data_IF_249739796341
#
_entry.id   IF_249739796341
#
_cell.length_a   1.000
_cell.length_b   1.000
_cell.length_c   1.000
_cell.angle_alpha   90.00
_cell.angle_beta   90.00
_cell.angle_gamma   90.00
#
_symmetry.space_group_name_H-M   'P 1'
#
loop_
_entity.id
_entity.type
_entity.pdbx_description
1 polymer ?
#
# COMPACT_ATOMS: atom_id res chain seq x y z
N UNK A 1 -26.91 -4.94 -18.58
CA UNK A 1 -25.96 -5.80 -17.75
C UNK A 1 -24.75 -5.70 -17.72
N UNK A 2 -24.02 -4.53 -17.23
CA UNK A 2 -22.33 -4.68 -17.24
C UNK A 2 -21.54 -4.89 -16.33
N UNK A 3 -20.93 -5.99 -16.79
CA UNK A 3 -20.19 -6.28 -15.75
C UNK A 3 -18.42 -5.56 -15.78
N UNK A 4 -17.99 -5.62 -14.37
CA UNK A 4 -17.06 -4.98 -14.32
C UNK A 4 -16.22 -6.03 -13.04
N UNK A 5 -14.43 -5.81 -13.65
CA UNK A 5 -13.23 -6.49 -12.63
C UNK A 5 -12.66 -5.81 -12.01
N UNK A 6 -12.20 -6.02 -10.80
CA UNK A 6 -11.36 -5.23 -9.77
C UNK A 6 -10.13 -6.18 -9.27
N UNK A 7 -9.25 -5.99 -9.34
CA UNK A 7 -8.16 -7.07 -9.38
C UNK A 7 -6.99 -5.63 -8.59
N UNK A 8 -6.93 -6.15 -6.86
CA UNK A 8 -5.70 -5.69 -5.83
C UNK A 8 -4.44 -6.89 -5.84
N UNK A 9 -3.45 -6.28 -6.72
CA UNK A 9 -2.29 -7.13 -7.15
C UNK A 9 -1.31 -6.95 -6.10
N UNK A 10 -1.50 -7.49 -4.31
CA UNK A 10 -0.53 -7.02 -3.85
C UNK A 10 0.70 -7.87 -3.58
N UNK A 11 1.84 -7.53 -2.75
CA UNK A 11 3.27 -8.46 -2.58
C UNK A 11 2.82 -9.75 -1.95
N UNK A 12 1.89 -10.07 -1.20
CA UNK A 12 1.51 -11.56 -0.88
C UNK A 12 0.65 -12.00 -0.77
N UNK A 13 -0.89 -11.37 -1.43
CA UNK A 13 -1.91 -12.02 -1.77
C UNK A 13 -2.56 -10.94 -2.98
N UNK A 14 -3.18 -11.65 -3.36
CA UNK A 14 -4.42 -10.98 -4.91
C UNK A 14 -5.98 -10.74 -4.09
N UNK A 15 -6.49 -9.85 -4.37
CA UNK A 15 -7.66 -9.93 -4.29
C UNK A 15 -8.64 -9.76 -5.47
N UNK A 16 -9.81 -10.13 -5.53
CA UNK A 16 -10.45 -9.63 -6.84
C UNK A 16 -11.99 -9.61 -6.62
N UNK A 17 -12.40 -8.62 -7.66
CA UNK A 17 -14.07 -8.91 -6.85
C UNK A 17 -14.90 -8.30 -8.56
N UNK A 18 -15.51 -9.04 -8.53
CA UNK A 18 -17.02 -9.32 -10.03
C UNK A 18 -17.99 -8.38 -9.60
N UNK A 19 -18.37 -7.58 -10.24
CA UNK A 19 -19.31 -6.64 -9.93
C UNK A 19 -20.84 -6.43 -11.07
N UNK A 20 -21.65 -5.85 -10.73
CA UNK A 20 -22.32 -5.12 -11.93
C UNK A 20 -22.53 -3.43 -11.94
N UNK A 21 -23.75 -2.65 -12.12
CA UNK A 21 -23.51 -1.67 -11.53
C UNK A 21 -23.79 -0.85 -10.53
N UNK A 22 -24.09 -2.01 -9.68
CA UNK A 22 -25.15 -1.47 -8.13
C UNK A 22 -24.27 -2.48 -7.43
N UNK A 23 -23.97 -3.38 -7.32
CA UNK A 23 -23.57 -4.40 -6.28
C UNK A 23 -22.30 -5.39 -6.42
N UNK A 24 -21.81 -5.74 -5.79
CA UNK A 24 -20.68 -6.70 -5.74
C UNK A 24 -21.37 -8.51 -5.92
N UNK A 25 -20.95 -8.64 -6.82
CA UNK A 25 -21.71 -10.39 -7.55
C UNK A 25 -20.67 -11.80 -6.64
N UNK A 26 -18.90 -11.46 -6.66
CA UNK A 26 -18.54 -12.65 -5.99
C UNK A 26 -17.11 -11.76 -5.48
N UNK A 27 -16.32 -12.29 -4.90
CA UNK A 27 -15.07 -11.84 -4.08
C UNK A 27 -14.13 -13.24 -3.97
N UNK A 28 -12.79 -13.27 -4.33
CA UNK A 28 -12.20 -14.02 -4.40
C UNK A 28 -10.34 -13.64 -3.76
N UNK A 29 -9.74 -14.17 -2.85
CA UNK A 29 -8.43 -14.38 -2.91
C UNK A 29 -7.48 -15.18 -2.95
N UNK A 30 -6.35 -14.42 -3.90
CA UNK A 30 -5.47 -15.89 -3.91
C UNK A 30 -3.92 -15.68 -3.52
N UNK A 31 -3.12 -16.31 -3.68
CA UNK A 31 -1.59 -16.04 -3.23
C UNK A 31 -1.67 -14.49 -4.24
N UNK A 32 -0.55 -14.45 -3.99
CA UNK A 32 0.43 -13.31 -5.47
C UNK A 32 0.19 -13.62 -6.82
N UNK A 33 -0.38 -12.87 -7.56
CA UNK A 33 -0.07 -12.72 -8.82
C UNK A 33 1.03 -11.58 -9.66
N UNK A 34 1.66 -10.81 -8.52
CA UNK A 34 2.88 -9.78 -9.11
C UNK A 34 4.31 -10.43 -9.18
N UNK A 35 4.74 -10.53 -10.49
CA UNK A 35 5.74 -10.95 -11.03
C UNK A 35 6.99 -10.50 -10.35
N UNK A 36 7.56 -9.89 -9.87
CA UNK A 36 8.39 -9.04 -8.42
C UNK A 36 8.52 -10.04 -7.53
N UNK A 37 7.52 -11.03 -7.44
CA UNK A 37 7.74 -11.60 -5.75
C UNK A 37 7.15 -13.09 -5.91
N UNK A 38 6.83 -13.34 -6.96
CA UNK A 38 6.60 -14.93 -7.42
C UNK A 38 7.09 -15.42 -9.02
N UNK A 39 7.46 -16.52 -9.46
CA UNK A 39 7.51 -16.55 -10.46
C UNK A 39 6.34 -16.48 -11.69
N UNK A 40 6.77 -16.87 -13.09
CA UNK A 40 5.37 -16.82 -13.86
C UNK A 40 4.65 -17.98 -13.47
N UNK A 41 4.39 -19.03 -13.58
CA UNK A 41 3.56 -20.18 -13.10
C UNK A 41 2.53 -20.15 -11.98
N UNK A 42 3.12 -20.02 -10.75
CA UNK A 42 2.88 -19.55 -9.42
C UNK A 42 1.69 -18.94 -9.94
N UNK A 43 2.02 -17.25 -10.44
CA UNK A 43 1.22 -15.84 -10.81
C UNK A 43 -0.16 -16.46 -11.71
N UNK A 44 0.35 -16.99 -13.03
CA UNK A 44 -0.42 -17.62 -13.52
C UNK A 44 -1.82 -17.99 -12.95
N UNK A 45 -1.07 -19.39 -12.24
CA UNK A 45 -2.28 -20.17 -11.34
C UNK A 45 -2.83 -19.56 -10.32
N UNK A 46 -2.65 -18.81 -9.72
CA UNK A 46 -3.20 -17.71 -9.11
C UNK A 46 -4.11 -17.07 -9.81
N UNK A 47 -4.14 -16.35 -10.52
CA UNK A 47 -4.92 -15.60 -11.24
C UNK A 47 -6.13 -15.99 -12.01
N UNK A 48 -5.64 -17.63 -12.69
CA UNK A 48 -6.74 -18.50 -12.97
C UNK A 48 -7.27 -19.01 -12.20
N UNK A 49 -6.84 -18.94 -10.57
CA UNK A 49 -7.69 -19.81 -9.71
C UNK A 49 -8.80 -18.23 -9.26
N UNK A 50 -8.45 -17.42 -9.02
CA UNK A 50 -9.12 -15.92 -8.65
C UNK A 50 -10.33 -16.11 -9.80
N UNK A 51 -10.21 -15.99 -11.06
CA UNK A 51 -11.17 -15.24 -12.12
C UNK A 51 -12.06 -17.10 -11.89
N UNK A 52 -11.39 -18.06 -11.76
CA UNK A 52 -12.63 -19.40 -11.73
C UNK A 52 -13.24 -19.39 -10.52
N UNK A 53 -12.51 -18.86 -9.29
CA UNK A 53 -13.84 -18.50 -8.46
C UNK A 53 -14.70 -17.67 -8.10
N UNK A 54 -14.62 -16.70 -9.06
CA UNK A 54 -15.51 -15.91 -9.35
C UNK A 54 -16.42 -16.13 -10.09
N UNK A 55 -16.69 -16.78 -10.88
CA UNK A 55 -17.22 -17.26 -12.12
C UNK A 55 -18.08 -18.37 -11.55
N UNK A 56 -17.77 -19.00 -10.53
CA UNK A 56 -18.48 -20.16 -9.77
C UNK A 56 -19.17 -19.73 -8.74
N UNK A 57 -18.57 -18.63 -8.19
CA UNK A 57 -19.74 -17.65 -7.01
C UNK A 57 -20.61 -17.49 -8.02
N UNK A 58 -20.19 -16.83 -8.92
CA UNK A 58 -21.44 -15.72 -9.65
C UNK A 58 -22.67 -16.23 -11.00
N UNK A 59 -21.86 -17.18 -11.36
CA UNK A 59 -22.46 -17.72 -12.80
C UNK A 59 -21.94 -16.90 -14.02
N UNK A 60 -21.29 -15.88 -13.66
CA UNK A 60 -20.71 -15.12 -15.28
C UNK A 60 -19.48 -15.46 -15.41
N UNK A 61 -19.52 -15.62 -17.14
CA UNK A 61 -18.34 -15.87 -17.11
C UNK A 61 -17.29 -14.60 -17.50
N UNK A 62 -15.78 -14.39 -17.72
CA UNK A 62 -14.76 -13.67 -17.75
C UNK A 62 -14.91 -12.87 -19.36
N UNK A 63 -15.96 -13.58 -20.41
CA UNK A 63 -16.19 -12.58 -21.42
C UNK A 63 -17.50 -12.41 -21.82
N UNK A 64 -17.65 -11.95 -20.52
CA UNK A 64 -19.12 -11.13 -20.38
C UNK A 64 -18.62 -9.53 -19.57
N UNK A 65 -17.19 -9.87 -19.13
CA UNK A 65 -16.71 -8.49 -18.74
C UNK A 65 -15.89 -7.10 -19.25
N UNK A 66 -16.65 -6.41 -19.06
CA UNK A 66 -16.68 -4.87 -19.70
C UNK A 66 -15.80 -4.28 -19.76
N UNK A 67 -15.32 -3.85 -18.42
CA UNK A 67 -14.29 -3.10 -18.35
C UNK A 67 -13.34 -3.67 -16.65
N UNK A 68 -11.85 -3.99 -16.48
CA UNK A 68 -11.22 -4.37 -15.66
C UNK A 68 -10.56 -3.54 -15.24
N UNK A 69 -10.12 -3.37 -13.79
CA UNK A 69 -9.25 -2.26 -13.35
C UNK A 69 -8.16 -3.04 -12.41
N UNK A 70 -6.92 -3.14 -12.90
CA UNK A 70 -5.85 -3.80 -11.88
C UNK A 70 -5.02 -2.90 -11.18
N UNK A 71 -4.94 -2.67 -9.80
CA UNK A 71 -3.83 -2.08 -8.46
C UNK A 71 -3.21 -3.12 -8.82
N UNK A 72 -1.52 -2.74 -8.46
CA UNK A 72 -0.47 -3.38 -8.41
C UNK A 72 0.87 -2.56 -8.37
N UNK A 73 1.72 -2.70 -7.58
CA UNK A 73 2.83 -1.74 -7.44
C UNK A 73 3.99 -2.65 -8.68
N UNK A 74 4.46 -1.64 -9.43
CA UNK A 74 5.57 -1.71 -10.47
C UNK A 74 4.55 -1.87 -12.27
N UNK A 75 3.38 -0.81 -12.04
CA UNK A 75 2.73 -0.98 -13.01
C UNK A 75 3.13 -0.68 -14.16
N UNK A 76 4.95 0.22 -14.15
CA UNK A 76 5.49 0.47 -15.37
C UNK A 76 6.75 0.08 -15.17
N UNK A 77 6.96 -1.02 -14.98
CA UNK A 77 7.68 -1.95 -15.09
C UNK A 77 7.40 -2.79 -16.08
N UNK A 78 8.05 -3.24 -17.36
CA UNK A 78 7.69 -3.92 -18.88
C UNK A 78 7.16 -5.35 -18.14
N UNK A 79 7.96 -6.05 -17.39
CA UNK A 79 7.98 -7.32 -17.46
C UNK A 79 6.58 -7.75 -16.48
N UNK A 80 6.28 -6.51 -15.63
CA UNK A 80 5.03 -6.65 -14.46
C UNK A 80 3.60 -6.16 -15.29
N UNK A 81 3.90 -4.92 -16.58
CA UNK A 81 3.19 -4.41 -17.59
C UNK A 81 2.11 -5.45 -18.49
N UNK A 82 3.52 -6.08 -18.67
CA UNK A 82 3.46 -6.62 -20.44
C UNK A 82 2.30 -7.73 -19.90
N UNK A 83 3.02 -8.54 -19.15
CA UNK A 83 2.62 -10.00 -18.47
C UNK A 83 1.13 -9.93 -18.47
N UNK A 84 0.90 -8.80 -16.85
CA UNK A 84 -0.51 -8.76 -16.71
C UNK A 84 -1.60 -8.29 -18.16
N UNK A 85 -1.62 -7.51 -18.63
CA UNK A 85 -1.81 -7.47 -20.05
C UNK A 85 -2.03 -8.24 -20.50
N UNK A 86 -1.14 -9.08 -21.26
CA UNK A 86 -1.33 -10.34 -22.25
C UNK A 86 -2.24 -11.54 -21.45
N UNK A 87 -1.57 -11.64 -20.01
CA UNK A 87 -2.28 -13.04 -19.63
C UNK A 87 -4.37 -12.71 -18.98
N UNK A 88 -4.58 -11.17 -19.05
CA UNK A 88 -5.95 -11.08 -18.53
C UNK A 88 -6.28 -10.63 -19.68
N UNK A 89 -5.75 -10.16 -20.73
CA UNK A 89 -6.28 -10.41 -22.30
C UNK A 89 -6.87 -11.42 -22.43
N UNK A 90 -5.70 -12.50 -22.64
CA UNK A 90 -6.29 -14.22 -22.73
C UNK A 90 -7.44 -14.64 -22.39
N UNK A 91 -7.94 -14.05 -21.57
CA UNK A 91 -8.72 -14.76 -20.27
C UNK A 91 -10.30 -13.77 -20.02
N UNK A 92 -10.07 -12.62 -19.87
CA UNK A 92 -10.93 -11.56 -19.73
C UNK A 92 -11.41 -11.02 -20.75
N UNK A 93 -12.55 -10.46 -21.05
CA UNK A 93 -12.77 -9.46 -22.35
C UNK A 93 -13.12 -7.93 -21.95
N UNK A 94 -13.13 -7.13 -22.73
CA UNK A 94 -13.25 -5.71 -22.46
C UNK A 94 -12.04 -5.16 -22.08
N UNK A 95 -12.43 -3.89 -21.78
CA UNK A 95 -11.29 -2.71 -21.85
C UNK A 95 -10.18 -3.12 -20.13
N UNK A 96 -8.89 -2.96 -20.31
CA UNK A 96 -7.92 -3.23 -18.96
C UNK A 96 -7.66 -1.94 -18.68
N UNK A 97 -7.48 -1.37 -17.52
CA UNK A 97 -6.95 -0.40 -17.06
C UNK A 97 -5.74 -1.18 -15.96
N UNK A 98 -4.61 -0.93 -16.22
CA UNK A 98 -3.41 -0.78 -15.31
C UNK A 98 -3.34 -0.17 -14.40
N UNK A 99 -3.67 0.40 -12.62
CA UNK A 99 -2.65 1.23 -12.07
C UNK A 99 -1.81 1.17 -11.41
N UNK A 100 -0.96 2.06 -10.66
CA UNK A 100 -0.29 2.07 -9.25
C UNK A 100 -1.23 1.61 -7.90
N UNK A 101 -0.80 0.51 -6.81
CA UNK A 101 -1.77 -0.18 -5.92
C UNK A 101 -2.06 1.12 -5.15
N UNK A 102 -0.96 2.79 -4.70
CA UNK A 102 -1.52 3.33 -4.36
C UNK A 102 -2.65 4.55 -5.40
N UNK A 103 -2.38 4.01 -6.51
CA UNK A 103 -3.69 5.45 -6.82
C UNK A 103 -4.98 4.19 -7.01
N UNK A 104 -5.01 3.05 -6.89
CA UNK A 104 -6.12 2.46 -6.58
C UNK A 104 -6.39 2.92 -5.18
N UNK A 105 -5.74 2.92 -4.24
CA UNK A 105 -6.22 2.97 -2.66
C UNK A 105 -6.81 4.89 -2.57
N UNK A 106 -6.25 5.41 -3.36
CA UNK A 106 -6.18 7.03 -3.35
C UNK A 106 -7.84 7.51 -3.91
N UNK A 107 -8.08 6.11 -4.95
CA UNK A 107 -9.23 6.40 -5.78
C UNK A 107 -10.33 5.88 -4.83
N UNK A 108 -9.96 4.50 -3.99
CA UNK A 108 -11.07 3.93 -3.10
C UNK A 108 -11.53 5.17 -1.71
N UNK A 109 -10.35 6.19 -1.16
CA UNK A 109 -10.45 7.54 -0.57
C UNK A 109 -11.41 8.24 -0.74
N UNK A 110 -10.87 9.05 -2.67
CA UNK A 110 -11.23 9.88 -2.67
C UNK A 110 -11.99 10.66 -4.11
N UNK A 111 -12.29 8.95 -4.44
CA UNK A 111 -13.17 8.78 -6.19
C UNK A 111 -12.42 9.85 -7.11
N UNK A 112 -11.16 9.83 -7.34
CA UNK A 112 -10.82 10.85 -8.45
C UNK A 112 -10.40 11.84 -7.94
N UNK A 113 -10.53 12.52 -6.56
CA UNK A 113 -10.91 13.87 -6.17
C UNK A 113 -9.22 13.99 -5.60
N UNK A 114 -9.33 15.21 -4.94
CA UNK A 114 -7.74 15.45 -4.22
C UNK A 114 -7.81 15.20 -2.60
N UNK A 115 -6.75 14.58 -2.14
CA UNK A 115 -6.66 13.91 -0.79
C UNK A 115 -5.53 13.56 -0.67
N UNK A 116 -4.53 12.98 0.39
CA UNK A 116 -3.60 12.20 0.84
C UNK A 116 -3.68 11.03 1.41
N UNK A 117 -3.23 9.96 0.58
CA UNK A 117 -3.72 8.55 1.45
C UNK A 117 -2.09 8.49 2.39
N UNK A 118 -2.22 8.02 3.27
CA UNK A 118 -0.81 6.85 4.22
C UNK A 118 -1.31 5.66 4.03
N UNK A 119 -0.63 4.77 3.34
CA UNK A 119 -0.37 3.11 3.49
C UNK A 119 0.90 2.80 4.13
N UNK A 120 0.03 2.42 5.14
CA UNK A 120 1.48 1.23 6.45
C UNK A 120 0.18 -0.20 6.33
N UNK A 121 1.25 -1.18 6.07
CA UNK A 121 1.22 -2.77 6.39
C UNK A 121 2.63 -2.95 6.25
N UNK A 122 2.91 -3.94 5.87
CA UNK A 122 4.13 -4.18 5.85
C UNK A 122 5.51 -3.38 5.44
N UNK A 123 5.41 -2.68 4.69
CA UNK A 123 6.16 -1.35 3.71
C UNK A 123 4.87 -0.13 3.87
N UNK A 124 5.17 0.77 3.63
CA UNK A 124 4.78 2.51 4.07
C UNK A 124 4.59 2.86 2.41
N UNK A 125 3.67 3.74 2.22
CA UNK A 125 3.41 4.70 1.13
C UNK A 125 2.89 5.62 1.32
N UNK A 126 3.41 7.55 1.27
CA UNK A 126 2.17 8.39 1.26
C UNK A 126 2.38 9.27 0.12
N UNK A 127 1.23 9.08 -0.74
CA UNK A 127 0.67 9.37 -1.58
C UNK A 127 -0.35 10.64 -1.95
N UNK A 128 -0.34 11.52 -2.75
CA UNK A 128 -1.63 12.49 -3.16
C UNK A 128 -2.23 12.71 -4.41
N UNK A 129 -3.02 13.10 -4.46
CA UNK A 129 -3.45 14.26 -5.36
C UNK A 129 -4.01 15.44 -5.01
N UNK A 130 -3.21 16.32 -6.31
CA UNK A 130 -3.83 17.82 -6.08
C UNK A 130 -5.51 18.23 -6.47
N UNK A 131 -5.75 19.19 -6.39
CA UNK A 131 -7.25 19.52 -7.09
C UNK A 131 -7.17 19.74 -8.45
N UNK A 132 -5.98 19.85 -8.85
CA UNK A 132 -5.86 19.80 -10.32
C UNK A 132 -5.10 18.60 -10.99
N UNK A 133 -5.16 17.43 -10.24
CA UNK A 133 -5.05 15.88 -10.34
C UNK A 133 -3.69 15.82 -10.82
N UNK A 134 -3.04 16.53 -10.45
CA UNK A 134 -1.08 16.28 -10.33
C UNK A 134 -1.38 15.13 -9.31
N UNK A 135 -0.34 14.16 -9.35
CA UNK A 135 -0.13 13.16 -8.65
C UNK A 135 1.50 13.48 -7.48
N UNK A 136 1.39 13.19 -6.35
CA UNK A 136 2.95 13.15 -5.71
C UNK A 136 3.55 12.32 -4.69
N UNK A 137 4.33 11.70 -4.35
CA UNK A 137 4.45 10.63 -3.53
C UNK A 137 5.90 10.74 -2.48
N UNK A 138 5.96 10.38 -1.07
CA UNK A 138 6.58 10.36 -0.16
C UNK A 138 7.02 9.18 0.44
N UNK A 139 8.42 8.93 0.93
CA UNK A 139 9.10 7.23 1.11
C UNK A 139 8.28 6.13 0.22
N UNK A 140 8.46 4.97 0.55
CA UNK A 140 7.79 4.02 -0.04
C UNK A 140 8.88 3.42 -1.12
N UNK A 141 10.22 3.41 -0.54
CA UNK A 141 11.76 3.20 -1.20
C UNK A 141 12.02 2.07 -0.74
N UNK A 142 11.30 1.23 0.64
CA UNK A 142 11.32 0.28 0.82
C UNK A 142 12.06 -0.43 1.84
N UNK A 143 12.00 -1.19 2.36
CA UNK A 143 12.62 -1.52 3.74
C UNK A 143 14.16 -0.99 4.15
N UNK A 144 14.81 -0.79 3.34
CA UNK A 144 16.40 -0.72 3.74
C UNK A 144 16.37 0.91 3.39
N UNK A 145 15.36 1.59 3.01
CA UNK A 145 16.03 3.29 2.08
C UNK A 145 14.57 4.02 2.89
N UNK A 146 13.43 3.65 2.96
CA UNK A 146 12.34 4.50 3.43
C UNK A 146 11.41 4.06 3.46
N UNK A 147 10.87 3.56 4.87
CA UNK A 147 9.62 2.92 5.20
C UNK A 147 8.85 3.11 6.61
N UNK A 148 9.30 4.38 7.16
CA UNK A 148 8.54 4.59 7.89
C UNK A 148 7.39 4.73 8.27
N UNK A 149 7.19 4.32 9.59
CA UNK A 149 5.77 3.32 10.74
C UNK A 149 5.22 2.45 9.68
N UNK A 150 5.85 1.63 8.73
CA UNK A 150 5.47 0.45 8.60
C UNK A 150 5.90 -0.94 9.66
N UNK A 151 4.83 -2.03 9.43
CA UNK A 151 5.70 -3.07 10.14
C UNK A 151 6.98 -3.31 10.32
N UNK A 152 7.86 -3.33 9.18
CA UNK A 152 9.35 -3.75 9.12
C UNK A 152 9.72 -2.61 9.87
N UNK A 153 9.66 -1.25 9.78
CA UNK A 153 10.19 -0.17 10.26
C UNK A 153 10.10 -0.08 12.13
N UNK A 154 8.80 -0.65 12.46
CA UNK A 154 8.20 -0.73 14.08
C UNK A 154 9.30 -2.11 14.51
N UNK A 155 9.01 -3.28 13.67
CA UNK A 155 10.16 -4.28 14.69
C UNK A 155 11.39 -4.23 14.37
N UNK A 156 12.27 -3.11 13.60
CA UNK A 156 13.55 -3.23 13.23
C UNK A 156 13.67 -2.14 14.21
N UNK A 157 12.81 -1.15 14.95
CA UNK A 157 13.28 -0.19 15.51
C UNK A 157 12.74 -0.44 17.19
N UNK A 158 12.08 -1.85 17.28
CA UNK A 158 11.86 -2.12 18.00
C UNK A 158 13.29 -2.92 18.89
N UNK A 159 13.58 -4.09 17.86
CA UNK A 159 14.81 -4.53 17.84
C UNK A 159 16.13 -3.63 18.58
N UNK A 160 16.13 -2.58 17.55
CA UNK A 160 17.10 -1.91 18.02
C UNK A 160 16.83 -0.76 19.72
N UNK A 161 15.73 -0.70 19.37
CA UNK A 161 15.55 -0.27 21.08
C UNK A 161 15.66 -0.83 22.21
N UNK A 162 15.31 -2.14 21.85
CA UNK A 162 15.59 -3.07 23.26
C UNK A 162 17.26 -3.72 23.43
N UNK A 163 17.88 -3.58 22.86
CA UNK A 163 19.54 -3.61 22.76
C UNK A 163 20.11 -2.17 23.20
N UNK A 164 19.61 -0.94 22.88
CA UNK A 164 19.60 0.53 23.55
C UNK A 164 19.32 0.26 25.23
N UNK A 165 18.38 0.05 25.41
CA UNK A 165 17.53 -0.02 26.71
C UNK A 165 18.73 -1.20 27.92
N UNK A 166 19.46 -2.14 27.03
CA UNK A 166 19.96 -3.29 27.48
C UNK A 166 21.91 -2.26 27.64
N UNK A 167 22.19 -1.68 27.12
CA UNK A 167 23.20 -0.74 27.06
C UNK A 167 23.57 0.03 28.00
N UNK A 168 21.86 1.16 28.49
CA UNK A 168 21.61 1.92 29.45
C UNK A 168 21.20 1.50 30.31
N UNK A 169 21.30 0.20 30.92
CA UNK A 169 20.95 -0.35 32.06
C UNK A 169 19.18 -0.55 32.07
N UNK A 170 18.15 -0.65 31.24
CA UNK A 170 16.92 -0.28 31.42
C UNK A 170 16.67 -1.54 31.39
N UNK A 171 15.62 -2.31 32.13
CA UNK A 171 14.32 -3.53 31.82
C UNK A 171 13.51 -3.03 31.13
N UNK A 172 12.53 -3.99 29.89
CA UNK A 172 11.64 -3.46 29.17
C UNK A 172 11.14 -5.21 28.93
N UNK A 173 9.58 -5.08 29.15
CA UNK A 173 8.92 -6.17 28.72
C UNK A 173 9.03 -6.95 27.16
N UNK A 174 9.21 -5.85 26.30
CA UNK A 174 9.10 -6.18 24.68
C UNK A 174 10.74 -7.06 24.75
N UNK A 175 11.97 -6.46 25.48
CA UNK A 175 12.75 -7.67 25.52
C UNK A 175 12.40 -9.30 25.41
N UNK A 176 11.75 -9.62 26.54
CA UNK A 176 11.05 -11.13 26.74
C UNK A 176 10.49 -11.39 25.46
N UNK A 177 9.35 -10.55 25.47
CA UNK A 177 8.25 -10.78 24.47
C UNK A 177 8.89 -11.36 22.71
N UNK A 178 10.15 -10.35 22.36
CA UNK A 178 10.57 -10.46 21.37
C UNK A 178 11.36 -11.93 20.98
N UNK A 179 12.51 -12.75 22.19
CA UNK A 179 12.37 -13.58 22.50
C UNK A 179 11.71 -15.14 22.15
N UNK A 180 10.30 -14.78 23.24
CA UNK A 180 9.26 -15.54 23.34
C UNK A 180 8.95 -16.02 21.68
N UNK A 181 8.69 -14.64 21.06
CA UNK A 181 8.06 -14.56 19.64
C UNK A 181 8.36 -15.65 18.52
N UNK A 182 10.22 -15.23 19.02
CA UNK A 182 11.12 -15.91 17.93
C UNK A 182 11.63 -17.46 18.65
N UNK A 183 11.13 -17.75 19.84
CA UNK A 183 10.81 -18.90 20.40
C UNK A 183 12.97 -19.09 20.27
N UNK A 184 13.51 -18.22 21.03
CA UNK A 184 14.87 -17.75 21.53
C UNK A 184 15.42 -17.20 22.58
N UNK A 185 15.96 -18.54 23.45
CA UNK A 185 16.16 -18.41 24.90
C UNK A 185 17.53 -17.79 25.13
N UNK A 186 18.14 -16.95 24.51
CA UNK A 186 19.25 -16.04 25.11
C UNK A 186 19.56 -14.86 24.05
N UNK A 187 20.20 -13.82 24.47
CA UNK A 187 20.65 -12.85 23.39
C UNK A 187 21.60 -12.98 22.67
N UNK A 188 22.56 -13.76 22.76
CA UNK A 188 23.39 -13.82 21.85
C UNK A 188 22.77 -14.55 20.67
N UNK A 189 21.58 -15.69 20.80
CA UNK A 189 20.77 -16.38 19.81
C UNK A 189 20.37 -15.30 19.14
N UNK A 190 19.46 -13.86 19.79
CA UNK A 190 18.61 -13.01 19.41
C UNK A 190 19.91 -12.19 18.21
N UNK A 191 20.82 -12.43 18.78
CA UNK A 191 21.86 -11.40 17.66
C UNK A 191 22.27 -11.91 16.53
N UNK A 192 22.74 -13.68 16.92
CA UNK A 192 22.71 -14.73 15.50
C UNK A 192 21.51 -14.51 14.49
N UNK A 193 19.90 -14.64 14.85
CA UNK A 193 19.17 -14.68 14.39
C UNK A 193 18.66 -13.41 13.01
N UNK A 194 18.70 -12.30 14.51
CA UNK A 194 18.92 -10.92 13.79
C UNK A 194 19.75 -10.70 12.46
N UNK A 195 20.87 -10.81 12.68
CA UNK A 195 22.09 -10.90 11.86
C UNK A 195 22.24 -11.92 10.60
N UNK A 196 20.98 -13.44 10.46
CA UNK A 196 21.07 -13.72 9.68
C UNK A 196 20.96 -13.45 8.08
N UNK A 197 21.63 -14.29 6.77
CA UNK A 197 20.78 -14.39 5.65
C UNK A 197 20.10 -15.62 5.09
N UNK A 198 18.91 -15.48 4.59
CA UNK A 198 18.04 -14.06 4.67
C UNK A 198 17.62 -13.57 5.96
N UNK A 199 17.27 -12.16 6.20
CA UNK A 199 17.22 -11.36 7.20
C UNK A 199 15.70 -12.19 7.39
N UNK A 200 15.38 -11.83 8.75
CA UNK A 200 14.27 -12.56 9.06
C UNK A 200 13.04 -11.17 8.84
N UNK A 201 11.58 -11.58 8.87
CA UNK A 201 10.80 -10.75 8.86
C UNK A 201 10.34 -10.05 9.95
N UNK A 202 10.74 -9.03 10.25
CA UNK A 202 10.98 -8.19 11.44
C UNK A 202 9.37 -7.59 11.82
N UNK A 203 8.81 -7.61 10.10
CA UNK A 203 7.38 -6.93 10.17
C UNK A 203 6.28 -7.94 11.34
N UNK A 204 6.11 -8.75 10.84
CA UNK A 204 5.60 -9.35 12.12
C UNK A 204 5.66 -9.30 13.80
N UNK A 205 6.93 -8.42 14.14
CA UNK A 205 6.68 -7.67 15.01
C UNK A 205 5.95 -6.76 15.79
N UNK A 206 5.09 -5.99 14.79
CA UNK A 206 4.46 -4.98 14.66
C UNK A 206 3.25 -4.86 15.92
N UNK A 207 2.58 -6.33 15.59
CA UNK A 207 1.67 -6.35 16.36
C UNK A 207 2.15 -6.73 17.99
N UNK A 208 3.17 -7.77 17.64
CA UNK A 208 3.58 -8.15 19.37
C UNK A 208 4.34 -6.85 19.91
N UNK A 209 5.25 -5.93 19.54
CA UNK A 209 5.19 -4.38 20.02
C UNK A 209 3.49 -3.49 20.55
N UNK A 210 2.97 -3.50 19.60
CA UNK A 210 1.40 -3.09 20.16
C UNK A 210 0.81 -4.00 21.42
N UNK A 211 0.81 -4.80 21.28
CA UNK A 211 0.31 -5.75 22.46
C UNK A 211 1.26 -5.48 23.92
N UNK A 212 2.34 -5.79 23.69
CA UNK A 212 3.41 -4.97 24.87
C UNK A 212 3.31 -3.43 25.04
N UNK A 213 2.69 -2.61 24.58
CA UNK A 213 2.60 -1.08 24.79
C UNK A 213 1.19 -1.36 24.83
N UNK A 214 0.18 -1.87 25.08
CA UNK A 214 -1.12 -2.06 25.53
C UNK A 214 -1.34 -2.57 27.37
N UNK A 215 0.08 -3.43 27.41
CA UNK A 215 0.32 -3.83 28.62
C UNK A 215 1.15 -2.92 29.49
N UNK A 216 1.28 -2.03 28.97
CA UNK A 216 1.72 -0.74 30.10
C UNK A 216 3.75 -0.16 29.67
N UNK A 217 4.07 -1.26 29.06
CA UNK A 217 5.95 -1.08 28.29
C UNK A 217 5.84 0.21 27.78
N UNK A 218 6.98 1.27 28.60
CA UNK A 218 7.05 2.68 28.07
C UNK A 218 7.94 2.53 26.75
N UNK A 219 8.80 1.86 26.68
CA UNK A 219 9.44 1.60 25.36
C UNK A 219 8.74 1.30 24.04
N UNK A 220 8.17 0.09 24.65
CA UNK A 220 7.09 -0.31 23.50
C UNK A 220 5.90 0.87 22.79
N UNK A 221 6.05 1.43 23.61
CA UNK A 221 5.08 3.09 23.55
C UNK A 221 6.13 4.04 22.86
N UNK A 222 7.00 4.37 23.32
CA UNK A 222 7.48 4.78 22.30
C UNK A 222 7.95 4.58 21.03
N UNK A 223 8.29 3.46 20.81
CA UNK A 223 8.59 2.91 19.53
C UNK A 223 7.18 2.97 18.52
N UNK A 224 6.42 3.21 18.47
CA UNK A 224 4.60 3.27 18.32
C UNK A 224 4.82 4.43 17.87
N UNK A 225 5.19 5.71 18.80
CA UNK A 225 4.72 7.22 19.30
C UNK A 225 6.00 7.48 18.06
N UNK A 226 7.06 7.00 17.91
CA UNK A 226 8.59 7.77 16.97
C UNK A 226 8.27 7.12 15.47
N UNK A 227 7.09 5.48 15.03
CA UNK A 227 7.50 5.38 13.67
C UNK A 227 5.93 6.45 13.59
N UNK A 228 4.83 6.84 14.18
CA UNK A 228 4.08 7.36 13.69
C UNK A 228 4.01 8.91 13.50
N UNK A 229 5.48 9.56 14.12
CA UNK A 229 5.76 10.88 14.30
C UNK A 229 6.78 11.09 13.07
N UNK A 230 7.50 9.47 12.68
CA UNK A 230 7.99 9.38 11.36
C UNK A 230 7.49 9.72 9.99
N UNK A 231 6.31 8.64 9.84
CA UNK A 231 5.28 8.81 8.76
C UNK A 231 4.34 10.43 9.21
N UNK A 232 4.23 11.00 9.84
CA UNK A 232 4.05 12.30 9.82
C UNK A 232 5.17 13.50 9.03
N UNK A 233 6.01 13.33 9.23
CA UNK A 233 7.22 14.13 8.22
C UNK A 233 7.10 13.57 7.01
N UNK A 234 7.22 12.39 6.57
CA UNK A 234 6.61 11.93 5.30
C UNK A 234 5.47 12.69 4.52
N UNK A 235 4.39 12.98 5.22
CA UNK A 235 2.83 13.44 5.06
C UNK A 235 3.48 14.98 4.92
N UNK A 236 4.02 15.49 5.70
CA UNK A 236 4.27 16.94 5.69
C UNK A 236 5.45 17.53 4.00
N UNK A 237 6.35 16.56 3.99
CA UNK A 237 7.21 16.62 2.67
C UNK A 237 5.99 16.52 1.48
N UNK A 238 4.91 15.31 1.68
CA UNK A 238 4.28 15.33 0.79
C UNK A 238 3.53 16.72 1.00
N UNK A 239 2.80 17.32 1.93
CA UNK A 239 2.03 18.28 1.76
C UNK A 239 2.39 19.66 0.73
N UNK A 240 4.19 19.75 1.38
CA UNK A 240 4.85 20.90 0.73
C UNK A 240 5.04 20.40 -0.63
N UNK A 241 5.35 19.38 -1.45
CA UNK A 241 4.99 19.26 -2.39
C UNK A 241 4.18 19.76 -3.60
N UNK A 242 2.71 18.99 -3.06
CA UNK A 242 1.55 19.19 -3.43
C UNK A 242 1.38 20.64 -3.56
N UNK A 243 1.70 21.37 -2.14
CA UNK A 243 1.31 23.21 -2.33
C UNK A 243 1.89 23.29 -3.59
N UNK A 244 3.47 23.26 -4.10
CA UNK A 244 4.58 23.58 -5.21
C UNK A 244 3.57 23.39 -6.46
N UNK A 245 3.25 21.99 -6.78
CA UNK A 245 2.42 21.82 -7.91
C UNK A 245 1.13 22.45 -8.26
N UNK A 246 0.86 22.47 -7.06
CA UNK A 246 -0.81 23.35 -7.40
C UNK A 246 -0.59 24.83 -7.09
N UNK A 247 0.29 25.18 -6.73
CA UNK A 247 0.44 27.01 -6.72
C UNK A 247 -0.18 27.67 -5.73
N UNK A 248 -0.66 26.55 -4.70
CA UNK A 248 -1.16 27.06 -3.07
C UNK A 248 -0.47 26.61 -2.09
N UNK A 249 0.07 28.15 -1.50
CA UNK A 249 0.71 27.70 -0.09
C UNK A 249 -0.52 27.35 0.89
N UNK A 250 -1.21 27.89 0.92
CA UNK A 250 -2.24 27.17 2.09
C UNK A 250 -3.32 26.28 1.83
N UNK A 251 -3.28 25.10 0.85
CA UNK A 251 -3.50 24.23 0.07
C UNK A 251 -3.40 23.10 2.06
N UNK A 252 -4.67 22.55 2.75
CA UNK A 252 -4.13 21.50 3.46
C UNK A 252 -5.24 19.86 2.80
N UNK A 253 -4.43 19.13 2.63
CA UNK A 253 -5.27 18.10 2.09
C UNK A 253 -6.23 17.45 2.61
N UNK A 254 -7.35 16.51 2.72
CA UNK A 254 -7.90 15.45 3.65
C UNK A 254 -6.97 14.34 3.84
N UNK A 255 -6.86 13.51 4.70
CA UNK A 255 -5.93 12.82 4.71
C UNK A 255 -7.03 11.24 4.80
N UNK A 256 -6.72 10.37 4.53
CA UNK A 256 -7.30 8.77 4.21
C UNK A 256 -6.64 7.68 4.89
N UNK A 257 -6.64 6.72 5.24
CA UNK A 257 -5.22 5.72 5.82
C UNK A 257 -5.86 4.37 5.29
N UNK A 258 -4.84 3.83 4.83
CA UNK A 258 -5.08 2.34 3.82
C UNK A 258 -3.75 1.15 4.79
N UNK A 259 -4.41 -0.04 4.95
CA UNK A 259 -3.07 -1.13 4.81
C UNK A 259 -3.02 -1.20 7.19
N UNK A 260 -2.89 -2.69 7.10
CA UNK A 260 -3.05 -3.31 8.57
C UNK A 260 -2.46 -2.39 9.93
N UNK A 261 -1.32 -1.44 9.58
CA UNK A 261 -0.50 -1.01 10.70
C UNK A 261 -2.08 0.03 11.19
N UNK A 262 -2.41 0.94 9.78
CA UNK A 262 -3.00 1.95 10.39
C UNK A 262 -4.27 1.58 10.29
N UNK A 263 -4.90 0.28 10.53
CA UNK A 263 -6.09 -0.51 10.98
C UNK A 263 -6.10 -0.65 12.35
N UNK A 264 -5.27 -1.41 12.79
CA UNK A 264 -4.70 -2.08 13.98
C UNK A 264 -3.86 -1.63 14.92
N UNK A 265 -2.90 -1.03 14.70
CA UNK A 265 -1.54 -0.44 15.52
C UNK A 265 -2.25 1.15 15.37
N UNK A 266 -3.15 1.62 16.29
CA UNK A 266 -3.95 2.61 16.68
C UNK A 266 -2.78 3.91 17.11
N UNK A 267 -1.99 3.81 18.06
CA UNK A 267 -0.99 4.49 18.63
C UNK A 267 -0.14 5.44 17.68
N UNK A 268 0.00 4.21 16.37
CA UNK A 268 0.90 4.54 14.97
C UNK A 268 0.20 5.98 14.47
N UNK A 269 -1.19 5.41 14.20
CA UNK A 269 -2.16 6.68 13.25
C UNK A 269 -2.16 7.73 14.35
N UNK A 270 -2.69 7.57 15.97
CA UNK A 270 -2.76 8.78 16.53
C UNK A 270 -1.91 9.59 16.88
N UNK A 271 -0.82 8.91 16.74
CA UNK A 271 0.96 9.66 17.03
C UNK A 271 1.43 10.20 15.72
N UNK A 272 1.04 9.68 14.54
CA UNK A 272 0.96 10.61 13.31
C UNK A 272 -0.28 12.00 13.19
N UNK A 273 -1.38 11.78 13.57
CA UNK A 273 -2.40 12.51 13.63
C UNK A 273 -2.77 13.81 14.43
N UNK A 274 -1.96 13.50 15.69
CA UNK A 274 -1.04 14.11 16.75
C UNK A 274 -0.14 15.29 16.77
N UNK A 275 0.91 14.28 15.51
CA UNK A 275 2.14 15.23 15.21
C UNK A 275 1.28 16.30 14.29
N UNK A 276 0.69 15.62 13.17
CA UNK A 276 0.28 16.51 11.89
C UNK A 276 -0.75 17.64 12.43
N UNK A 277 -1.48 17.53 13.05
CA UNK A 277 -2.16 18.60 13.48
C UNK A 277 -1.30 19.84 14.53
N UNK A 278 -0.54 19.98 14.90
CA UNK A 278 0.32 20.92 15.31
C UNK A 278 0.85 22.01 14.22
N UNK A 279 1.08 21.32 13.39
CA UNK A 279 1.48 22.12 11.64
C UNK A 279 -0.01 22.83 10.75
N UNK A 280 -1.10 21.55 11.05
CA UNK A 280 -2.34 21.67 9.95
C UNK A 280 -3.44 21.75 11.04
N UNK A 281 -3.51 23.20 11.94
CA UNK A 281 -4.85 22.97 12.97
C UNK A 281 -6.09 22.32 12.22
N UNK A 282 -6.03 22.31 11.10
CA UNK A 282 -7.82 22.35 10.07
C UNK A 282 -7.41 21.23 9.56
N UNK A 283 -6.35 19.97 10.00
CA UNK A 283 -6.39 18.91 9.08
C UNK A 283 -7.52 18.06 9.64
N UNK A 284 -8.31 17.46 8.01
CA UNK A 284 -9.58 16.66 8.21
C UNK A 284 -8.89 15.01 8.40
N UNK A 285 -9.25 14.09 8.90
CA UNK A 285 -9.10 12.56 8.56
C UNK A 285 -9.96 12.28 8.18
N UNK A 286 -10.15 10.92 6.81
CA UNK A 286 -11.75 10.64 7.00
C UNK A 286 -11.24 9.07 8.02
N UNK A 287 -12.60 8.66 8.63
CA UNK A 287 -12.60 7.52 9.28
C UNK A 287 -12.44 6.18 8.66
N UNK A 288 -11.68 5.40 9.49
CA UNK A 288 -11.69 4.20 8.98
C UNK A 288 -10.26 3.91 8.53
N UNK A 289 -10.04 2.90 7.85
CA UNK A 289 -9.28 2.50 6.57
C UNK A 289 -9.90 2.40 5.24
N UNK A 290 -9.63 2.84 3.99
CA UNK A 290 -9.77 2.33 2.77
C UNK A 290 -9.12 0.90 2.19
N UNK A 291 -10.24 -0.01 1.81
CA UNK A 291 -10.01 -0.97 1.07
C UNK A 291 -9.69 -0.73 -0.66
N UNK A 292 -8.46 -1.01 -1.06
CA UNK A 292 -7.85 -0.40 -2.32
C UNK A 292 -9.00 -1.07 -3.21
N UNK A 293 -9.35 -2.33 -3.57
CA UNK A 293 -10.06 -2.74 -4.54
C UNK A 293 -11.01 -2.27 -4.51
N UNK A 294 -11.93 -1.29 -3.54
CA UNK A 294 -12.84 -0.74 -4.26
C UNK A 294 -12.17 0.81 -5.02
N UNK A 295 -11.14 1.24 -4.58
CA UNK A 295 -10.88 2.01 -5.78
C UNK A 295 -10.83 1.39 -6.90
N UNK A 296 -10.65 0.43 -7.03
CA UNK A 296 -10.43 -0.30 -8.26
C UNK A 296 -11.48 -0.54 -9.26
N UNK A 297 -12.34 -1.21 -8.39
CA UNK A 297 -14.18 -1.49 -8.61
C UNK A 297 -14.89 -0.14 -8.71
N UNK A 298 -14.77 1.05 -8.00
CA UNK A 298 -14.59 2.58 -8.54
C UNK A 298 -14.54 2.51 -9.76
N UNK A 299 -12.79 2.79 -10.27
CA UNK A 299 -12.58 2.77 -11.53
C UNK A 299 -13.38 1.91 -12.44
N UNK A 300 -12.94 1.09 -12.58
CA UNK A 300 -13.98 0.55 -13.46
C UNK A 300 -15.78 0.31 -13.21
N UNK A 301 -16.21 0.89 -12.97
CA UNK A 301 -17.29 1.30 -12.83
C UNK A 301 -17.61 2.68 -13.77
N UNK A 302 -17.22 3.93 -13.42
CA UNK A 302 -17.15 4.29 -13.68
C UNK A 302 -16.51 4.73 -14.91
N UNK A 303 -17.21 5.12 -16.28
CA UNK A 303 -16.91 5.18 -17.30
C UNK A 303 -15.94 6.30 -17.63
N UNK A 304 -15.98 7.54 -17.24
CA UNK A 304 -15.93 8.63 -17.61
C UNK A 304 -14.41 8.91 -16.90
N UNK A 305 -14.54 8.20 -15.55
CA UNK A 305 -12.66 8.41 -14.96
C UNK A 305 -11.95 7.52 -15.54
N UNK A 306 -12.73 5.98 -16.09
CA UNK A 306 -11.58 5.01 -16.94
C UNK A 306 -11.42 5.66 -17.76
N UNK A 307 -12.12 5.96 -18.65
CA UNK A 307 -11.62 6.50 -20.65
C UNK A 307 -10.52 7.64 -19.79
N UNK A 308 -10.74 8.75 -18.75
CA UNK A 308 -9.88 9.80 -18.47
C UNK A 308 -8.33 9.34 -18.54
N UNK A 309 -8.61 8.76 -17.29
CA UNK A 309 -7.12 7.89 -16.71
C UNK A 309 -6.12 6.79 -17.90
N UNK A 310 -7.03 6.38 -18.98
CA UNK A 310 -6.19 5.71 -19.81
C UNK A 310 -5.62 6.73 -21.16
N UNK A 311 -6.14 7.54 -21.19
CA UNK A 311 -5.97 8.46 -22.21
C UNK A 311 -4.83 9.11 -21.63
N UNK A 312 -4.79 9.81 -20.81
CA UNK A 312 -3.84 10.32 -19.67
C UNK A 312 -2.45 9.47 -19.64
N UNK A 313 -2.51 8.05 -19.49
CA UNK A 313 -1.34 7.01 -19.80
C UNK A 313 -0.87 7.00 -20.95
N UNK A 314 -1.44 6.96 -22.23
CA UNK A 314 -1.35 7.02 -23.31
C UNK A 314 -0.34 8.12 -23.49
N UNK A 315 -1.02 9.19 -23.70
CA UNK A 315 -0.37 10.44 -23.65
C UNK A 315 1.17 10.38 -23.00
N UNK A 316 1.57 10.15 -21.59
CA UNK A 316 2.56 9.85 -21.06
C UNK A 316 3.83 8.39 -21.87
N UNK A 317 2.77 7.98 -22.28
CA UNK A 317 3.92 6.81 -23.23
C UNK A 317 4.12 7.38 -24.43
N UNK A 318 3.62 8.36 -25.29
CA UNK A 318 4.13 9.16 -26.62
C UNK A 318 5.70 10.12 -26.27
N UNK A 319 5.16 11.15 -25.11
CA UNK A 319 6.19 12.04 -24.92
C UNK A 319 7.51 11.26 -23.98
N UNK A 320 7.40 10.24 -23.54
CA UNK A 320 8.61 9.68 -22.76
C UNK A 320 9.36 8.58 -24.03
N UNK A 321 8.21 8.77 -25.43
CA UNK A 321 9.59 7.69 -26.31
C UNK A 321 9.88 8.76 -27.80
N UNK A 322 9.71 10.20 -27.58
CA UNK A 322 10.10 11.85 -27.78
C UNK A 322 11.05 11.88 -27.70
N UNK A 323 11.02 12.01 -26.52
CA UNK A 323 11.90 12.56 -25.37
C UNK A 323 13.66 11.23 -25.54
N UNK A 324 13.34 10.42 -25.22
CA UNK A 324 14.02 9.35 -25.91
C UNK A 324 15.46 9.72 -27.41
N UNK A 325 13.84 9.76 -28.53
CA UNK A 325 14.56 9.77 -29.71
C UNK A 325 15.35 11.04 -29.82
N UNK A 326 14.77 12.32 -29.01
CA UNK A 326 15.49 13.35 -28.87
C UNK A 326 17.19 13.77 -28.28
N UNK A 327 17.77 12.88 -27.90
CA UNK A 327 18.88 13.12 -27.19
C UNK A 327 20.14 12.78 -28.49
N UNK A 328 21.05 13.91 -28.79
CA UNK A 328 22.09 13.66 -29.62
C UNK A 328 23.22 13.41 -29.38
N UNK A 329 23.52 12.12 -30.11
CA UNK A 329 24.34 10.85 -29.93
C UNK A 329 25.73 11.69 -29.17
#
# INVERSE_FOLDING_TARGET
MAYFLAIDAGGTKTDFVLADETRTLARQRTGTIKRLRTDADTAQKNLEEGLRGLTAQSGITMSSVLRTCVGTAGETVPMVADWLRETIAERVSGQLLLLGDVEIALDAAFRGGPGVLVLAGTGSNVAGRTPSGKMANTGGWGPVLSDQGSGHAIGLRAIRSVFMAIDEGRTTALQQAVMDFWNIPSLDLLIEYSNRTPAPDVSRLAQLVYSVAQHGDPLAQEVLKAEGEALAHLVRLLIRKMRTLQGDATFVPQLAFAGSIMERVLPVRDALIASLRRDFPSLQTRDGVVDPIEGALWRARDQQAFEARAHAIEQRSTESLDATTAQPA
#
